data_IF_618175167942
#
_entry.id   IF_618175167942
#
_cell.length_a   1.000
_cell.length_b   1.000
_cell.length_c   1.000
_cell.angle_alpha   90.00
_cell.angle_beta   90.00
_cell.angle_gamma   90.00
#
_symmetry.space_group_name_H-M   'P 1'
#
loop_
_entity.id
_entity.type
_entity.pdbx_description
1 polymer ?
#
# COMPACT_ATOMS: atom_id res chain seq x y z
N UNK A 1 17.53 4.03 -1.24
CA UNK A 1 17.85 2.89 -0.54
C UNK A 1 16.92 3.02 1.44
N UNK A 2 16.30 2.51 1.62
CA UNK A 2 15.26 2.81 2.61
C UNK A 2 15.48 3.80 3.37
N UNK A 3 16.74 4.03 4.01
CA UNK A 3 16.86 5.42 5.16
C UNK A 3 16.51 6.78 4.68
N UNK A 4 15.97 6.72 3.48
CA UNK A 4 15.24 7.88 3.12
C UNK A 4 14.02 7.92 3.49
N UNK A 5 13.14 6.92 3.55
CA UNK A 5 11.62 6.75 3.60
C UNK A 5 12.07 6.68 5.61
N UNK A 6 12.73 6.19 5.92
CA UNK A 6 13.04 6.43 7.64
C UNK A 6 12.95 7.46 8.09
N UNK A 7 14.12 8.52 7.23
CA UNK A 7 14.64 9.76 7.68
C UNK A 7 13.09 10.54 7.37
N UNK A 8 12.34 10.13 6.13
CA UNK A 8 10.97 11.22 6.18
C UNK A 8 9.56 10.61 6.63
N UNK A 9 9.90 9.81 7.89
CA UNK A 9 8.49 8.95 8.68
C UNK A 9 7.75 8.61 7.29
N UNK A 10 8.31 7.80 6.66
CA UNK A 10 7.13 7.40 5.41
C UNK A 10 7.36 5.61 5.46
N UNK A 11 6.52 5.26 5.82
CA UNK A 11 6.16 3.61 5.65
C UNK A 11 6.42 2.74 4.41
N UNK A 12 7.97 2.36 3.83
CA UNK A 12 8.05 1.75 2.84
C UNK A 12 7.99 0.26 2.49
N UNK A 13 7.40 -0.90 2.00
CA UNK A 13 7.01 -1.70 1.67
C UNK A 13 7.87 -2.17 0.53
N UNK A 14 8.19 -3.57 0.96
CA UNK A 14 9.04 -4.13 -0.37
C UNK A 14 8.22 -5.82 -0.52
N UNK A 15 8.20 -6.41 -1.78
CA UNK A 15 8.17 -7.54 -1.58
C UNK A 15 6.64 -7.76 -1.90
N UNK A 16 5.33 -6.68 -2.16
CA UNK A 16 3.92 -7.30 -2.35
C UNK A 16 3.69 -8.01 -3.38
N UNK A 17 2.20 -8.76 -2.80
CA UNK A 17 1.83 -9.53 -4.54
C UNK A 17 1.21 -8.97 -5.20
N UNK A 18 1.79 -8.41 -6.25
CA UNK A 18 0.96 -8.00 -7.61
C UNK A 18 -0.52 -7.67 -7.66
N UNK A 19 -1.64 -8.87 -7.40
CA UNK A 19 -2.57 -8.98 -7.15
C UNK A 19 -3.29 -8.20 -5.79
N UNK A 20 -2.46 -8.12 -4.91
CA UNK A 20 -3.09 -7.14 -4.04
C UNK A 20 -2.70 -5.70 -3.75
N UNK A 21 -1.69 -5.51 -4.44
CA UNK A 21 -1.45 -3.95 -4.99
C UNK A 21 -2.56 -3.79 -5.93
N UNK A 22 -2.70 -4.18 -6.86
CA UNK A 22 -3.87 -3.64 -7.85
C UNK A 22 -5.16 -3.42 -7.21
N UNK A 23 -5.57 -4.32 -5.87
CA UNK A 23 -7.12 -4.48 -5.35
C UNK A 23 -6.84 -3.00 -4.49
N UNK A 24 -5.64 -3.00 -3.80
CA UNK A 24 -5.63 -1.49 -2.70
C UNK A 24 -5.75 -0.50 -3.77
N UNK A 25 -4.98 -0.08 -5.10
CA UNK A 25 -4.53 0.94 -5.63
C UNK A 25 -6.33 1.11 -6.23
N UNK A 26 -7.06 0.64 -6.64
CA UNK A 26 -8.70 0.26 -6.77
C UNK A 26 -9.19 0.71 -5.89
N UNK A 27 -8.88 0.20 -4.88
CA UNK A 27 -9.84 1.27 -3.10
C UNK A 27 -9.69 2.30 -2.95
N UNK A 28 -8.33 2.65 -2.91
CA UNK A 28 -8.08 3.95 -2.61
C UNK A 28 -7.77 4.87 -3.08
N UNK A 29 -8.28 4.75 -4.82
CA UNK A 29 -8.07 5.46 -6.06
C UNK A 29 -6.90 6.33 -6.24
N UNK A 30 -5.55 4.85 -6.05
CA UNK A 30 -4.51 5.26 -6.59
C UNK A 30 -3.83 4.52 -7.90
N UNK A 31 -3.02 4.71 -9.38
CA UNK A 31 -2.95 4.34 -9.97
C UNK A 31 -1.48 3.53 -9.63
N UNK A 32 -1.27 2.41 -9.81
CA UNK A 32 -0.39 1.12 -10.18
C UNK A 32 0.75 1.75 -11.18
N UNK A 33 1.47 2.22 -10.61
CA UNK A 33 2.97 2.63 -11.86
C UNK A 33 3.74 1.90 -11.87
N UNK A 34 3.79 0.92 -12.65
CA UNK A 34 4.88 -0.13 -12.98
C UNK A 34 6.27 0.39 -13.61
N UNK A 35 6.16 1.40 -14.31
CA UNK A 35 7.59 2.19 -14.83
C UNK A 35 7.60 3.49 -14.78
N UNK A 36 8.23 4.48 -13.80
CA UNK A 36 8.26 5.81 -14.06
C UNK A 36 9.16 6.38 -15.66
N UNK A 37 9.78 5.58 -15.99
CA UNK A 37 10.55 6.08 -17.19
C UNK A 37 9.59 5.47 -18.53
N UNK A 38 9.27 7.03 -18.87
CA UNK A 38 8.73 7.27 -20.60
C UNK A 38 10.26 7.61 -20.73
N UNK A 39 10.46 6.90 -21.92
CA UNK A 39 12.03 7.70 -22.59
C UNK A 39 12.32 8.63 -23.11
N UNK A 40 11.05 9.45 -23.03
CA UNK A 40 11.35 10.75 -24.06
C UNK A 40 11.27 12.02 -22.55
N UNK A 41 10.65 11.75 -22.32
CA UNK A 41 9.78 12.86 -20.82
C UNK A 41 10.16 12.53 -19.54
N UNK A 42 11.28 12.97 -18.30
CA UNK A 42 11.36 12.30 -17.31
C UNK A 42 9.91 13.34 -16.69
N UNK A 43 9.03 11.93 -16.44
CA UNK A 43 8.00 12.18 -15.90
C UNK A 43 7.68 12.11 -14.34
N UNK A 44 8.03 12.93 -13.58
CA UNK A 44 7.92 13.55 -12.10
C UNK A 44 7.05 12.55 -12.00
N UNK A 45 6.64 11.89 -10.53
CA UNK A 45 5.83 11.37 -10.09
C UNK A 45 4.68 12.18 -8.91
N UNK A 46 3.60 12.39 -9.78
CA UNK A 46 2.59 13.36 -9.76
C UNK A 46 1.90 13.03 -8.53
N UNK A 47 0.69 13.80 -8.23
CA UNK A 47 0.54 13.57 -6.57
C UNK A 47 -0.82 12.99 -6.95
N UNK A 48 -1.39 13.57 -8.42
CA UNK A 48 -2.89 12.63 -8.83
C UNK A 48 -2.38 10.84 -8.78
N UNK A 49 -1.35 10.48 -8.50
CA UNK A 49 -1.30 9.03 -8.78
C UNK A 49 -0.99 8.28 -7.61
N UNK A 50 -1.33 8.78 -6.20
CA UNK A 50 -1.57 8.76 -4.92
C UNK A 50 -2.74 8.00 -4.82
N UNK A 51 -3.11 7.23 -3.43
CA UNK A 51 -4.21 7.07 -3.16
C UNK A 51 -4.36 7.50 -1.66
N UNK A 52 -6.00 7.34 -1.57
CA UNK A 52 -5.86 8.01 0.10
C UNK A 52 -6.90 6.66 0.54
N UNK A 53 -6.26 7.04 2.13
CA UNK A 53 -7.13 6.04 3.44
C UNK A 53 -7.68 6.92 4.22
N UNK A 54 -8.40 6.41 5.48
CA UNK A 54 -8.50 6.84 6.42
C UNK A 54 -7.24 6.83 7.44
N UNK A 55 -6.84 5.78 7.55
CA UNK A 55 -5.39 5.17 8.60
C UNK A 55 -4.22 3.92 7.47
N UNK A 56 -2.91 3.82 7.76
CA UNK A 56 -2.42 2.85 7.40
C UNK A 56 -1.44 3.04 8.53
N UNK A 57 -1.59 1.50 9.08
CA UNK A 57 -1.01 1.14 10.51
C UNK A 57 -0.42 -0.01 9.93
N UNK A 58 0.88 -0.42 11.05
CA UNK A 58 1.69 -1.90 10.79
C UNK A 58 1.09 -2.20 12.07
N UNK A 59 0.10 -3.16 12.19
CA UNK A 59 -0.39 -3.98 13.30
C UNK A 59 0.10 -5.69 13.34
N UNK A 60 1.01 -6.01 14.64
CA UNK A 60 0.79 -7.49 15.04
C UNK A 60 0.46 -8.57 15.10
N UNK A 61 -0.33 -9.70 14.24
CA UNK A 61 -1.18 -10.47 14.45
C UNK A 61 -0.72 -11.77 14.75
N UNK A 62 -0.88 -11.82 16.23
CA UNK A 62 -0.29 -13.83 16.36
C UNK A 62 1.59 -13.22 16.30
N UNK A 63 2.23 -14.19 15.11
CA UNK A 63 3.61 -14.09 14.83
C UNK A 63 3.76 -13.21 13.36
N UNK A 64 2.93 -12.80 12.98
CA UNK A 64 2.90 -12.29 11.75
C UNK A 64 2.52 -10.87 11.53
N UNK A 65 3.55 -9.98 11.19
CA UNK A 65 2.97 -8.04 11.25
C UNK A 65 2.86 -7.84 10.05
N UNK A 66 1.84 -7.05 9.77
CA UNK A 66 0.48 -6.72 8.84
C UNK A 66 0.73 -5.62 8.44
N UNK A 67 0.41 -5.32 7.54
CA UNK A 67 -0.08 -3.21 6.88
C UNK A 67 -1.38 -3.33 6.61
N UNK A 68 -2.02 -2.59 7.77
CA UNK A 68 -3.74 -2.88 7.64
C UNK A 68 -3.51 -0.97 7.06
N UNK A 69 -4.50 -1.28 5.69
CA UNK A 69 -5.24 0.15 5.34
C UNK A 69 -6.81 0.16 5.28
N UNK A 70 -7.02 1.29 5.83
CA UNK A 70 -8.59 1.31 6.86
C UNK A 70 -8.94 2.41 6.17
N UNK A 71 -10.46 2.37 6.16
CA UNK A 71 -11.27 3.70 5.34
C UNK A 71 -10.65 4.06 4.20
N UNK A 72 -10.41 3.01 2.66
CA UNK A 72 -10.09 3.67 1.86
C UNK A 72 -11.55 4.31 0.90
N UNK A 73 -10.62 5.36 0.10
CA UNK A 73 -11.25 6.53 0.08
C UNK A 73 -12.91 6.44 -1.35
N UNK A 74 -12.21 6.14 -1.87
CA UNK A 74 -12.43 5.46 -3.48
C UNK A 74 -13.33 4.77 -3.76
N UNK A 75 -13.32 3.00 -3.01
CA UNK A 75 -14.28 2.56 -3.05
C UNK A 75 -14.19 1.72 -1.59
N UNK A 76 -15.22 1.32 -0.95
CA UNK A 76 -15.59 0.32 0.39
C UNK A 76 -14.63 -0.75 -0.15
N UNK A 77 -13.59 -1.48 0.61
CA UNK A 77 -12.94 -2.61 0.89
C UNK A 77 -13.12 -3.25 2.48
N UNK A 78 -13.14 -4.63 1.79
CA UNK A 78 -12.98 -5.15 3.48
C UNK A 78 -12.00 -6.58 3.33
N UNK A 79 -11.09 -6.90 4.22
CA UNK A 79 -10.46 -8.16 4.60
C UNK A 79 -10.83 -8.76 5.75
N UNK A 80 -10.67 -10.36 5.31
CA UNK A 80 -11.00 -10.91 6.45
C UNK A 80 -9.52 -11.97 6.50
N UNK A 81 -9.51 -11.89 8.07
CA UNK A 81 -7.96 -12.63 8.31
C UNK A 81 -8.53 -14.05 9.17
N UNK A 82 -8.36 -15.29 8.89
CA UNK A 82 -8.64 -16.08 9.67
C UNK A 82 -7.73 -16.31 10.44
N UNK A 83 -7.62 -16.97 12.18
CA UNK A 83 -7.13 -17.37 12.98
C UNK A 83 -7.26 -18.46 13.34
N UNK A 84 -6.10 -20.09 13.08
CA UNK A 84 -6.50 -20.89 13.68
C UNK A 84 -6.29 -21.19 15.38
N UNK A 85 -7.54 -21.00 16.03
CA UNK A 85 -7.28 -20.82 17.44
C UNK A 85 -6.74 -22.51 17.70
N UNK A 86 -5.59 -23.22 17.97
CA UNK A 86 -5.21 -24.01 18.28
C UNK A 86 -5.83 -24.34 19.43
N UNK A 87 -7.03 -24.87 19.78
CA UNK A 87 -7.44 -25.48 21.35
C UNK A 87 -7.02 -26.93 21.68
#
# INVERSE_FOLDING_TARGET
MLKQFVEAQAIAVRRCKKKDLKRIAKATGATLTASLLHWKRMKQFETSLLGSADEVVQERISDDELILIKGPKARTAASLFFEVLMM
#
